data_IF_656866516670
#
_entry.id   IF_656866516670
#
_cell.length_a   1.000
_cell.length_b   1.000
_cell.length_c   1.000
_cell.angle_alpha   90.00
_cell.angle_beta   90.00
_cell.angle_gamma   90.00
#
_symmetry.space_group_name_H-M   'P 1'
#
loop_
_entity.id
_entity.type
_entity.pdbx_description
1 polymer ?
#
# COMPACT_ATOMS: atom_id res chain seq x y z
N UNK A 1 15.68 2.97 -0.04
CA UNK A 1 14.84 2.60 -0.80
C UNK A 1 14.26 3.53 -1.65
N UNK A 2 14.04 3.82 -2.93
CA UNK A 2 13.16 5.12 -3.22
C UNK A 2 11.38 4.60 -3.27
N UNK A 3 10.55 6.05 -3.84
CA UNK A 3 8.99 5.62 -3.78
C UNK A 3 9.04 4.61 -4.73
N UNK A 4 9.68 4.73 -5.82
CA UNK A 4 9.26 4.00 -6.58
C UNK A 4 9.04 2.37 -6.75
N UNK A 5 10.37 1.91 -5.75
CA UNK A 5 10.66 0.77 -5.51
C UNK A 5 9.46 0.31 -4.08
N UNK A 6 9.61 0.97 -3.55
CA UNK A 6 8.48 0.68 -1.92
C UNK A 6 7.03 0.38 -2.69
N UNK A 7 6.81 1.03 -3.99
CA UNK A 7 5.03 0.77 -4.72
C UNK A 7 5.35 -0.24 -4.97
N UNK A 8 6.33 -0.76 -5.86
CA UNK A 8 6.33 -1.77 -6.80
C UNK A 8 6.57 -3.19 -5.68
N UNK A 9 7.20 -3.24 -4.73
CA UNK A 9 7.17 -4.08 -3.78
C UNK A 9 5.88 -4.42 -2.91
N UNK A 10 5.18 -3.00 -2.40
CA UNK A 10 3.72 -2.84 -1.79
C UNK A 10 3.05 -4.12 -2.96
N UNK A 11 2.68 -3.49 -4.39
CA UNK A 11 1.91 -4.35 -5.29
C UNK A 11 2.07 -5.86 -4.83
N UNK A 12 3.62 -6.27 -5.40
CA UNK A 12 4.00 -7.42 -5.09
C UNK A 12 3.76 -8.14 -3.77
N UNK A 13 3.97 -8.07 -3.12
CA UNK A 13 3.03 -8.48 -1.58
C UNK A 13 1.82 -8.61 -1.81
N UNK A 14 0.92 -7.69 -1.94
CA UNK A 14 -0.28 -7.67 -2.28
C UNK A 14 -0.88 -8.99 -2.70
N UNK A 15 0.06 -8.74 -4.23
CA UNK A 15 -1.01 -9.56 -5.49
C UNK A 15 -0.56 -11.01 -4.47
N UNK A 16 0.89 -11.04 -4.04
CA UNK A 16 1.12 -12.56 -2.90
C UNK A 16 0.14 -12.97 -2.36
N UNK A 17 -0.42 -12.14 -1.42
CA UNK A 17 -1.23 -12.67 -0.38
C UNK A 17 -2.51 -12.49 -0.97
N UNK A 18 -3.10 -12.45 -2.37
CA UNK A 18 -4.26 -12.50 -2.92
C UNK A 18 -5.43 -11.25 -2.68
N UNK A 19 -4.75 -10.24 -2.23
CA UNK A 19 -6.05 -9.27 -1.58
C UNK A 19 -5.96 -8.07 -2.37
N UNK A 20 -7.13 -7.47 -2.68
CA UNK A 20 -7.22 -6.61 -3.61
C UNK A 20 -6.57 -4.69 -2.97
N UNK A 21 -6.13 -3.90 -3.64
CA UNK A 21 -5.64 -2.72 -2.90
C UNK A 21 -6.50 -2.26 -2.04
N UNK A 22 -8.19 -2.22 -2.60
CA UNK A 22 -9.01 -1.91 -1.48
C UNK A 22 -9.36 -2.55 -0.27
N UNK A 23 -9.18 -3.90 -0.02
CA UNK A 23 -9.08 -4.88 0.77
C UNK A 23 -8.10 -4.45 2.01
N UNK A 24 -6.94 -4.41 1.37
CA UNK A 24 -5.80 -3.65 2.26
C UNK A 24 -5.94 -2.47 2.79
N UNK A 25 -6.27 -1.67 1.60
CA UNK A 25 -6.59 -0.23 2.29
C UNK A 25 -7.66 -0.47 3.84
N UNK A 26 -8.62 -0.58 3.52
CA UNK A 26 -9.91 -1.27 4.22
C UNK A 26 -8.95 -2.00 6.29
N UNK A 27 -8.43 -2.88 5.54
CA UNK A 27 -7.98 -3.52 6.52
C UNK A 27 -6.52 -3.28 7.49
N UNK A 28 -6.28 -2.25 7.15
CA UNK A 28 -5.53 -0.88 7.81
C UNK A 28 -5.78 0.26 8.05
N UNK A 29 -7.34 0.07 8.18
CA UNK A 29 -8.23 1.81 8.39
C UNK A 29 -8.20 2.60 7.64
N UNK A 30 -7.87 2.75 6.59
CA UNK A 30 -8.07 3.91 5.65
C UNK A 30 -8.46 3.68 4.97
N UNK A 31 -9.05 5.53 3.88
CA UNK A 31 -9.94 4.71 2.81
C UNK A 31 -9.84 4.20 1.47
N UNK A 32 -10.72 3.24 0.56
CA UNK A 32 -10.51 2.26 -0.21
C UNK A 32 -9.70 2.76 -1.07
N UNK A 33 -9.23 3.75 -1.36
CA UNK A 33 -8.14 4.32 -2.42
C UNK A 33 -6.76 4.56 -2.44
N UNK A 34 -6.64 3.83 -0.43
CA UNK A 34 -4.92 4.65 0.20
C UNK A 34 -4.31 3.87 -0.76
N UNK A 35 -4.35 2.13 -0.89
CA UNK A 35 -2.96 1.63 -1.02
C UNK A 35 -3.06 1.68 -2.59
N UNK A 36 -4.08 2.10 -3.47
CA UNK A 36 -3.61 2.00 -5.00
C UNK A 36 -3.29 3.25 -5.22
N UNK A 37 -3.28 4.63 -4.39
CA UNK A 37 -2.69 5.68 -4.40
C UNK A 37 -0.72 5.56 -4.30
N UNK A 38 -1.07 4.42 -3.38
CA UNK A 38 0.75 4.46 -3.37
C UNK A 38 1.02 3.69 -4.17
N UNK A 39 0.35 2.52 -4.32
CA UNK A 39 0.93 1.70 -5.69
C UNK A 39 1.35 2.09 -7.24
N UNK A 40 0.06 3.20 -7.35
CA UNK A 40 0.68 4.20 -8.47
C UNK A 40 1.29 5.62 -8.84
N UNK A 41 1.79 5.41 -7.55
CA UNK A 41 2.68 6.72 -7.08
C UNK A 41 1.90 8.36 -7.08
N UNK A 42 0.72 8.26 -6.60
CA UNK A 42 0.07 9.22 -6.34
C UNK A 42 0.22 10.16 -5.51
N UNK A 43 0.51 8.91 -3.85
CA UNK A 43 0.83 9.59 -2.79
C UNK A 43 1.90 8.91 -2.13
N UNK A 44 2.69 9.07 -0.95
CA UNK A 44 3.73 8.42 -0.24
C UNK A 44 2.91 7.94 0.97
N UNK A 45 2.92 6.95 1.54
CA UNK A 45 2.32 6.94 2.95
C UNK A 45 3.57 7.36 3.79
N UNK A 46 2.98 7.67 5.14
CA UNK A 46 3.69 8.07 6.35
C UNK A 46 4.46 6.98 6.72
N UNK A 47 5.90 7.02 6.99
CA UNK A 47 5.90 5.89 7.79
C UNK A 47 5.99 5.30 8.83
N UNK A 48 4.50 6.28 9.44
CA UNK A 48 3.91 5.57 11.00
C UNK A 48 2.66 4.67 10.40
N UNK A 49 2.43 5.11 9.37
CA UNK A 49 1.07 4.32 8.80
C UNK A 49 0.97 3.32 8.67
N UNK A 50 1.71 2.77 7.25
CA UNK A 50 2.21 1.32 6.52
C UNK A 50 3.11 0.47 7.41
N UNK A 51 4.73 1.12 8.20
CA UNK A 51 5.32 -0.10 8.68
C UNK A 51 4.86 -0.31 9.90
N UNK A 52 3.74 0.24 10.88
CA UNK A 52 3.80 -0.26 11.86
C UNK A 52 2.46 -1.60 11.27
N UNK A 53 1.85 -1.26 10.73
CA UNK A 53 0.55 -2.20 10.16
C UNK A 53 1.34 -3.62 9.48
N UNK A 54 2.13 -3.41 8.87
CA UNK A 54 2.73 -4.29 8.45
C UNK A 54 3.44 -5.14 9.24
#
# INVERSE_FOLDING_TARGET
MDEKDFSLRLAKLREKKGVSARDMSLSIGQNPGYINNIETGKSMPSLTGIFYNL
#
